data_IF_137247583483
#
_entry.id   IF_137247583483
#
_cell.length_a   1.000
_cell.length_b   1.000
_cell.length_c   1.000
_cell.angle_alpha   90.00
_cell.angle_beta   90.00
_cell.angle_gamma   90.00
#
_symmetry.space_group_name_H-M   'P 1'
#
loop_
_entity.id
_entity.type
_entity.pdbx_description
1 polymer ?
#
# COMPACT_ATOMS: atom_id res chain seq x y z
N UNK A 1 -6.75 -15.11 -48.90
CA UNK A 1 -5.91 -14.05 -48.35
C UNK A 1 -5.84 -14.29 -46.98
N UNK A 2 -5.51 -15.20 -45.99
CA UNK A 2 -5.54 -15.60 -44.85
C UNK A 2 -3.95 -14.85 -44.32
N UNK A 3 -4.35 -14.05 -43.65
CA UNK A 3 -3.21 -13.28 -42.97
C UNK A 3 -2.88 -14.56 -41.81
N UNK A 4 -1.72 -14.90 -41.51
CA UNK A 4 -1.29 -15.54 -40.65
C UNK A 4 -0.51 -14.77 -39.06
N UNK A 5 -1.81 -14.39 -38.45
CA UNK A 5 -1.47 -13.61 -36.98
C UNK A 5 -0.54 -15.43 -35.90
N UNK A 6 -0.04 -15.53 -35.83
CA UNK A 6 1.50 -16.51 -35.38
C UNK A 6 2.32 -15.21 -34.72
N UNK A 7 1.22 -15.51 -33.57
CA UNK A 7 2.22 -14.80 -31.95
C UNK A 7 3.07 -15.81 -31.62
N UNK A 8 4.10 -15.10 -31.18
CA UNK A 8 4.86 -16.29 -30.08
C UNK A 8 4.31 -16.29 -28.83
N UNK A 9 4.03 -17.24 -28.14
CA UNK A 9 3.02 -17.00 -26.86
C UNK A 9 3.86 -17.09 -25.48
N UNK A 10 3.82 -16.52 -24.34
CA UNK A 10 4.21 -16.65 -23.08
C UNK A 10 5.01 -17.92 -22.72
N UNK A 11 6.59 -17.55 -22.28
CA UNK A 11 6.95 -18.79 -21.46
C UNK A 11 7.21 -18.43 -20.24
N UNK A 12 6.12 -19.44 -20.05
CA UNK A 12 6.56 -20.02 -18.18
C UNK A 12 7.45 -20.98 -17.96
N UNK A 13 8.57 -20.78 -17.16
CA UNK A 13 9.79 -21.91 -16.71
C UNK A 13 8.91 -22.22 -15.47
N UNK A 14 8.33 -24.05 -15.28
CA UNK A 14 8.44 -24.00 -14.26
C UNK A 14 9.37 -24.55 -13.15
N UNK A 15 8.70 -23.88 -12.17
CA UNK A 15 8.61 -25.31 -10.70
C UNK A 15 7.04 -24.96 -9.57
N UNK A 16 6.21 -24.88 -9.88
CA UNK A 16 5.11 -25.67 -9.86
C UNK A 16 4.20 -24.43 -8.64
N UNK A 17 3.09 -24.19 -9.26
CA UNK A 17 2.04 -23.27 -9.16
C UNK A 17 2.34 -22.32 -10.18
N UNK A 18 1.55 -22.80 -11.82
CA UNK A 18 1.55 -20.97 -12.66
C UNK A 18 1.02 -20.13 -12.14
N UNK A 19 1.46 -18.79 -12.97
CA UNK A 19 1.16 -17.70 -12.48
C UNK A 19 -0.42 -17.60 -13.36
N UNK A 20 -1.11 -16.64 -13.08
CA UNK A 20 -2.50 -16.50 -13.71
C UNK A 20 -2.28 -14.95 -14.99
N UNK A 21 -3.28 -15.07 -15.62
CA UNK A 21 -3.47 -14.08 -16.45
C UNK A 21 -5.25 -13.54 -16.49
N UNK A 22 -5.17 -12.82 -16.45
CA UNK A 22 -6.76 -12.26 -15.94
C UNK A 22 -7.49 -10.93 -16.25
N UNK A 23 -7.87 -11.37 -17.58
CA UNK A 23 -9.03 -10.19 -18.41
C UNK A 23 -10.02 -9.66 -17.41
N UNK A 24 -9.72 -8.46 -16.79
CA UNK A 24 -11.44 -7.96 -16.53
C UNK A 24 -12.05 -6.91 -17.06
N UNK A 25 -13.06 -6.65 -17.51
CA UNK A 25 -13.40 -5.52 -17.86
C UNK A 25 -14.11 -5.01 -16.84
N UNK A 26 -14.11 -3.49 -17.23
CA UNK A 26 -14.37 -2.75 -15.85
C UNK A 26 -16.14 -2.29 -16.19
N UNK A 27 -17.09 -2.56 -15.21
CA UNK A 27 -18.19 -2.00 -15.50
C UNK A 27 -18.63 -0.34 -14.82
N UNK A 28 -19.30 0.03 -15.79
CA UNK A 28 -20.08 1.05 -15.34
C UNK A 28 -21.22 0.90 -15.22
N UNK A 29 -21.90 1.60 -13.99
CA UNK A 29 -23.47 1.07 -14.16
C UNK A 29 -24.35 2.44 -14.04
N UNK A 30 -25.18 2.46 -14.93
CA UNK A 30 -26.15 3.62 -15.21
C UNK A 30 -26.11 4.03 -16.73
N UNK A 31 -25.97 3.93 -17.91
CA UNK A 31 -26.34 4.40 -19.13
C UNK A 31 -26.85 3.19 -20.41
N UNK A 32 -27.19 3.86 -21.26
CA UNK A 32 -27.71 2.98 -22.24
C UNK A 32 -26.66 2.12 -22.64
N UNK A 33 -26.91 0.57 -22.79
CA UNK A 33 -26.50 -0.43 -23.00
C UNK A 33 -25.36 -0.22 -24.18
N UNK A 34 -24.28 -0.45 -24.03
CA UNK A 34 -23.40 0.09 -25.07
C UNK A 34 -23.34 -1.30 -26.50
N UNK A 35 -22.89 -1.38 -27.54
CA UNK A 35 -22.54 -2.56 -28.55
C UNK A 35 -21.86 -3.91 -27.63
N UNK A 36 -22.30 -4.60 -27.91
CA UNK A 36 -21.69 -6.16 -27.17
C UNK A 36 -20.21 -5.95 -28.35
N UNK A 37 -19.04 -6.08 -27.46
CA UNK A 37 -17.63 -6.61 -28.24
C UNK A 37 -17.34 -7.55 -28.03
N UNK A 38 -16.30 -8.49 -29.02
CA UNK A 38 -15.71 -9.55 -28.70
C UNK A 38 -14.50 -9.71 -28.41
N UNK A 39 -13.77 -9.75 -27.60
CA UNK A 39 -11.91 -9.47 -27.44
C UNK A 39 -11.48 -11.31 -27.09
N UNK A 40 -10.34 -11.53 -27.53
CA UNK A 40 -10.16 -12.69 -27.58
C UNK A 40 -8.11 -12.70 -27.51
N UNK A 41 -7.63 -13.66 -26.40
CA UNK A 41 -6.27 -13.50 -26.04
C UNK A 41 -6.14 -14.77 -25.94
N UNK A 42 -4.48 -15.37 -26.06
CA UNK A 42 -3.90 -15.97 -25.85
C UNK A 42 -3.13 -16.46 -24.99
N UNK A 43 -2.54 -17.90 -24.28
CA UNK A 43 -1.58 -17.55 -23.57
C UNK A 43 -0.41 -19.53 -24.26
N UNK A 44 0.65 -19.22 -23.93
CA UNK A 44 1.00 -20.80 -24.11
C UNK A 44 1.15 -21.19 -22.60
N UNK A 45 1.00 -22.57 -22.53
CA UNK A 45 1.39 -23.09 -21.00
C UNK A 45 2.60 -23.98 -21.78
N UNK A 46 3.44 -24.47 -21.04
CA UNK A 46 4.62 -25.33 -21.25
C UNK A 46 4.63 -26.15 -19.95
N UNK A 47 4.75 -27.47 -20.90
CA UNK A 47 4.93 -28.77 -18.97
C UNK A 47 3.74 -28.93 -17.95
N UNK A 48 2.72 -27.94 -18.19
CA UNK A 48 1.66 -28.20 -16.83
C UNK A 48 1.07 -29.23 -17.00
N UNK A 49 0.91 -29.69 -15.57
CA UNK A 49 0.06 -31.05 -15.50
C UNK A 49 -1.08 -30.20 -14.82
N UNK A 50 -1.26 -29.11 -13.73
CA UNK A 50 -2.44 -28.32 -13.45
C UNK A 50 -2.51 -26.91 -13.54
N UNK A 51 -3.26 -25.97 -14.22
CA UNK A 51 -3.37 -24.83 -14.58
C UNK A 51 -4.37 -24.22 -13.43
N UNK A 52 -3.79 -23.05 -12.74
CA UNK A 52 -4.88 -22.44 -11.75
C UNK A 52 -5.11 -21.21 -12.36
N UNK A 53 -6.14 -20.52 -12.23
CA UNK A 53 -6.64 -18.94 -13.08
C UNK A 53 -7.30 -18.74 -11.52
N UNK A 54 -6.61 -17.78 -10.73
CA UNK A 54 -7.68 -16.92 -9.47
C UNK A 54 -8.15 -15.39 -10.25
N UNK A 55 -9.46 -15.36 -9.31
CA UNK A 55 -10.24 -14.02 -9.72
C UNK A 55 -10.57 -13.41 -11.36
N UNK A 56 -10.68 -14.82 -11.88
CA UNK A 56 -10.92 -14.27 -13.63
C UNK A 56 -12.18 -13.83 -13.42
N UNK A 57 -12.44 -12.52 -13.92
CA UNK A 57 -13.75 -11.93 -14.25
C UNK A 57 -14.52 -11.49 -15.19
N UNK A 58 -15.96 -11.43 -15.77
CA UNK A 58 -16.31 -11.45 -16.56
C UNK A 58 -17.14 -9.52 -16.45
N UNK A 59 -16.55 -8.85 -16.45
CA UNK A 59 -16.96 -7.26 -16.36
C UNK A 59 -18.22 -7.04 -16.82
N UNK A 60 -19.00 -7.20 -15.91
CA UNK A 60 -20.55 -6.50 -16.45
C UNK A 60 -21.44 -7.57 -16.19
N UNK A 61 -22.85 -7.63 -16.97
CA UNK A 61 -23.30 -8.76 -17.09
C UNK A 61 -23.70 -9.90 -18.32
N UNK A 62 -22.03 -9.86 -18.39
CA UNK A 62 -21.93 -10.69 -19.51
C UNK A 62 -21.18 -12.33 -19.28
N UNK A 63 -19.98 -12.57 -20.03
CA UNK A 63 -19.06 -13.54 -19.31
C UNK A 63 -18.00 -13.67 -20.42
N UNK A 64 -16.81 -14.46 -19.62
CA UNK A 64 -15.47 -14.80 -20.62
C UNK A 64 -15.67 -16.59 -20.83
N UNK A 65 -15.59 -16.80 -22.01
CA UNK A 65 -15.39 -18.56 -22.71
C UNK A 65 -13.76 -18.24 -22.13
N UNK A 66 -13.08 -19.22 -21.25
CA UNK A 66 -11.69 -20.00 -20.98
C UNK A 66 -11.65 -21.64 -21.76
N UNK A 67 -10.87 -21.51 -23.16
CA UNK A 67 -10.68 -22.47 -23.80
C UNK A 67 -9.41 -23.22 -22.71
N UNK A 68 -9.00 -24.49 -22.63
CA UNK A 68 -7.84 -24.64 -21.36
C UNK A 68 -7.18 -25.74 -22.33
N UNK A 69 -7.55 -25.76 -23.67
CA UNK A 69 -6.40 -25.65 -24.79
C UNK A 69 -6.10 -27.44 -24.84
N UNK A 70 -7.16 -28.32 -24.13
CA UNK A 70 -7.17 -29.44 -24.08
C UNK A 70 -8.60 -29.99 -24.87
N UNK A 71 -9.24 -28.98 -25.35
CA UNK A 71 -11.03 -29.25 -25.53
C UNK A 71 -11.77 -29.00 -24.40
N UNK A 72 -11.45 -29.02 -23.44
CA UNK A 72 -11.63 -28.49 -22.25
C UNK A 72 -12.05 -26.96 -22.11
N UNK A 73 -13.56 -26.57 -21.99
CA UNK A 73 -14.29 -25.59 -22.06
C UNK A 73 -14.52 -24.96 -20.64
N UNK A 74 -14.59 -23.53 -20.21
CA UNK A 74 -15.17 -22.82 -18.99
C UNK A 74 -16.12 -21.74 -19.35
N UNK A 75 -17.15 -21.50 -19.14
CA UNK A 75 -18.04 -20.12 -18.57
C UNK A 75 -17.74 -18.94 -18.07
N UNK A 76 -17.55 -18.54 -17.59
CA UNK A 76 -17.10 -17.49 -16.47
C UNK A 76 -18.09 -16.42 -16.29
N UNK A 77 -18.96 -16.19 -15.70
CA UNK A 77 -19.99 -15.14 -14.86
C UNK A 77 -19.33 -14.36 -13.98
N UNK A 78 -18.24 -14.86 -13.24
CA UNK A 78 -18.30 -14.08 -11.83
C UNK A 78 -16.97 -14.15 -11.61
N UNK A 79 -16.54 -13.10 -10.70
CA UNK A 79 -14.94 -13.30 -10.34
C UNK A 79 -14.75 -14.23 -9.74
N UNK A 80 -13.70 -15.43 -9.76
CA UNK A 80 -13.86 -16.63 -9.31
C UNK A 80 -11.96 -17.05 -9.72
N UNK A 81 -11.77 -18.28 -9.06
CA UNK A 81 -10.75 -19.15 -8.85
C UNK A 81 -11.27 -19.93 -9.76
N UNK A 82 -10.46 -20.59 -11.30
CA UNK A 82 -10.79 -21.59 -12.09
C UNK A 82 -9.31 -22.55 -12.40
N UNK A 83 -9.89 -23.68 -11.85
CA UNK A 83 -8.35 -24.40 -12.40
C UNK A 83 -8.92 -25.88 -13.05
N UNK A 84 -7.84 -26.43 -13.89
CA UNK A 84 -7.71 -27.66 -14.59
C UNK A 84 -6.61 -28.15 -14.56
N UNK A 85 -6.99 -29.70 -14.46
CA UNK A 85 -5.85 -30.30 -14.32
C UNK A 85 -5.97 -31.40 -15.88
N UNK A 86 -4.68 -31.53 -16.23
CA UNK A 86 -4.24 -32.28 -17.34
C UNK A 86 -4.42 -34.19 -17.16
N UNK A 87 -4.62 -34.59 -18.20
CA UNK A 87 -3.85 -35.80 -18.29
C UNK A 87 -2.40 -36.28 -18.67
N UNK A 88 -1.98 -35.71 -17.95
CA UNK A 88 -0.10 -35.32 -18.10
C UNK A 88 0.09 -34.24 -18.12
N UNK A 89 1.84 -34.18 -18.99
CA UNK A 89 2.20 -33.31 -19.36
C UNK A 89 1.22 -32.19 -20.27
N UNK A 90 1.18 -30.92 -20.04
CA UNK A 90 0.07 -30.43 -20.95
C UNK A 90 1.30 -29.15 -21.87
N UNK A 91 1.72 -28.86 -23.09
CA UNK A 91 2.13 -28.01 -23.70
C UNK A 91 0.97 -27.21 -24.73
N UNK A 92 1.00 -25.99 -24.53
CA UNK A 92 -0.01 -26.13 -25.88
C UNK A 92 -0.82 -24.53 -25.58
N UNK A 93 -1.64 -24.06 -25.93
CA UNK A 93 -2.45 -22.64 -26.05
C UNK A 93 -3.79 -22.94 -24.91
N UNK A 94 -3.54 -21.97 -24.10
CA UNK A 94 -4.98 -21.62 -23.38
C UNK A 94 -5.64 -20.63 -24.11
N UNK A 95 -6.79 -20.19 -24.66
CA UNK A 95 -7.21 -19.00 -24.33
C UNK A 95 -8.82 -18.05 -24.15
N UNK A 96 -8.69 -17.27 -23.79
CA UNK A 96 -9.81 -16.28 -23.39
C UNK A 96 -10.84 -15.48 -24.47
N UNK A 97 -11.97 -15.54 -24.65
CA UNK A 97 -12.89 -15.28 -25.24
C UNK A 97 -13.91 -14.02 -24.18
N UNK A 98 -13.41 -13.11 -24.28
CA UNK A 98 -14.41 -11.97 -23.10
C UNK A 98 -15.31 -10.88 -24.17
N UNK A 99 -17.04 -11.43 -23.72
CA UNK A 99 -18.09 -10.83 -24.24
C UNK A 99 -18.51 -10.12 -23.30
N UNK A 100 -18.33 -8.43 -24.11
CA UNK A 100 -18.20 -7.12 -22.78
C UNK A 100 -18.49 -5.76 -23.65
N UNK A 101 -19.24 -4.78 -22.98
CA UNK A 101 -19.55 -4.00 -23.32
C UNK A 101 -18.77 -2.73 -23.75
N UNK A 102 -18.29 -1.85 -24.76
CA UNK A 102 -17.30 -1.24 -25.30
C UNK A 102 -17.66 -0.10 -23.66
N UNK A 103 -16.51 0.46 -23.58
CA UNK A 103 -14.98 0.11 -23.59
C UNK A 103 -14.77 -0.87 -22.63
N UNK A 104 -14.10 -1.84 -23.71
CA UNK A 104 -13.66 -3.40 -22.73
C UNK A 104 -12.38 -3.31 -22.00
N UNK A 105 -11.93 -2.78 -20.58
CA UNK A 105 -10.61 -2.95 -20.07
C UNK A 105 -9.99 -4.47 -20.25
N UNK A 106 -8.80 -4.58 -20.89
CA UNK A 106 -8.29 -5.81 -20.65
C UNK A 106 -7.43 -5.60 -19.58
N UNK A 107 -7.25 -6.69 -18.32
CA UNK A 107 -6.03 -6.25 -17.22
C UNK A 107 -5.65 -7.84 -17.64
N UNK A 108 -4.36 -7.99 -17.16
CA UNK A 108 -3.47 -9.32 -16.98
C UNK A 108 -3.06 -9.09 -15.55
N UNK A 109 -3.28 -10.02 -14.81
CA UNK A 109 -2.63 -10.61 -13.55
C UNK A 109 -1.73 -11.86 -13.42
N UNK A 110 -0.77 -11.80 -12.89
CA UNK A 110 0.04 -12.61 -12.87
C UNK A 110 0.62 -13.02 -11.65
N UNK A 111 0.77 -13.70 -10.63
CA UNK A 111 0.99 -14.31 -9.07
C UNK A 111 1.79 -15.60 -9.49
N UNK A 112 2.58 -16.03 -7.91
CA UNK A 112 2.90 -16.79 -7.63
C UNK A 112 4.38 -17.20 -7.89
N UNK A 113 5.11 -18.02 -7.55
CA UNK A 113 6.64 -18.53 -7.44
C UNK A 113 7.27 -18.94 -8.70
N UNK A 114 6.99 -17.83 -9.75
CA UNK A 114 7.42 -18.22 -10.85
C UNK A 114 8.95 -17.41 -11.82
N UNK A 115 8.95 -17.66 -13.14
CA UNK A 115 10.05 -16.83 -13.44
C UNK A 115 9.19 -16.27 -14.78
N UNK A 116 8.84 -14.76 -15.30
CA UNK A 116 8.39 -14.60 -16.45
C UNK A 116 9.37 -13.93 -17.52
N UNK A 117 9.07 -14.61 -18.73
CA UNK A 117 9.31 -13.74 -19.71
C UNK A 117 8.34 -13.13 -20.22
N UNK A 118 9.13 -11.62 -20.59
CA UNK A 118 8.18 -10.85 -21.38
C UNK A 118 7.97 -10.76 -22.80
N UNK A 119 8.59 -11.44 -23.49
CA UNK A 119 8.54 -12.19 -24.94
C UNK A 119 7.09 -12.39 -25.47
N UNK A 120 6.23 -13.37 -25.01
CA UNK A 120 5.34 -13.60 -25.07
C UNK A 120 3.71 -12.75 -24.83
N UNK A 121 3.80 -11.63 -23.98
CA UNK A 121 2.85 -10.16 -23.79
C UNK A 121 2.65 -9.83 -24.98
N UNK A 122 3.60 -9.91 -26.16
CA UNK A 122 3.54 -9.01 -27.29
C UNK A 122 2.36 -9.08 -28.16
N UNK A 123 1.34 -10.30 -27.73
CA UNK A 123 0.20 -10.27 -28.93
C UNK A 123 -1.11 -10.15 -28.17
N UNK A 124 -1.21 -9.66 -26.85
CA UNK A 124 -2.45 -9.32 -26.08
C UNK A 124 -1.84 -7.85 -25.60
N UNK A 125 -3.12 -7.30 -26.06
CA UNK A 125 -3.16 -5.45 -25.66
C UNK A 125 -3.93 -5.38 -24.02
N UNK A 126 -3.53 -5.58 -23.08
CA UNK A 126 -3.78 -5.14 -21.67
C UNK A 126 -3.88 -3.63 -21.50
N UNK A 127 -4.89 -3.06 -20.62
CA UNK A 127 -5.06 -1.97 -20.48
C UNK A 127 -4.08 -1.56 -18.98
N UNK A 128 -4.16 -2.82 -18.22
CA UNK A 128 -3.40 -3.02 -16.66
C UNK A 128 -3.02 -4.25 -16.97
N UNK A 129 -1.52 -4.26 -16.37
CA UNK A 129 -1.14 -5.53 -16.32
C UNK A 129 -0.42 -5.35 -14.58
N UNK A 130 -0.57 -6.35 -13.90
CA UNK A 130 -0.25 -6.97 -12.46
C UNK A 130 0.51 -8.10 -12.72
N UNK A 131 1.99 -7.94 -11.82
CA UNK A 131 2.67 -9.27 -11.30
C UNK A 131 2.69 -8.94 -10.46
N UNK A 132 3.11 -10.46 -9.56
CA UNK A 132 2.85 -10.38 -8.11
C UNK A 132 3.44 -11.84 -7.27
N UNK A 133 4.13 -11.49 -6.81
CA UNK A 133 5.35 -12.37 -5.95
C UNK A 133 6.05 -13.27 -6.98
N UNK A 134 6.32 -13.19 -7.64
CA UNK A 134 7.35 -13.83 -8.96
C UNK A 134 9.02 -13.69 -8.32
N UNK A 135 9.29 -15.42 -8.85
CA UNK A 135 10.97 -15.34 -8.71
C UNK A 135 11.89 -14.21 -9.79
N UNK A 136 11.37 -14.36 -10.88
CA UNK A 136 12.35 -13.53 -11.79
C UNK A 136 11.66 -13.23 -12.97
N UNK A 137 11.33 -11.40 -12.80
CA UNK A 137 10.70 -11.00 -14.24
C UNK A 137 11.70 -10.47 -15.14
N UNK A 138 11.98 -11.24 -16.15
CA UNK A 138 12.76 -11.48 -17.23
C UNK A 138 12.44 -10.71 -18.43
N UNK A 139 13.66 -10.26 -19.51
CA UNK A 139 13.68 -10.00 -20.76
C UNK A 139 13.70 -8.90 -20.87
N UNK A 140 13.36 -7.75 -22.09
CA UNK A 140 13.09 -6.52 -21.85
C UNK A 140 11.75 -6.01 -22.44
N UNK A 141 11.21 -4.41 -21.47
CA UNK A 141 10.61 -3.92 -20.86
C UNK A 141 10.14 -3.92 -22.34
N UNK A 142 10.56 -3.56 -23.49
CA UNK A 142 9.93 -2.67 -24.71
C UNK A 142 9.35 -3.85 -25.11
N UNK A 143 9.03 -5.16 -24.97
CA UNK A 143 7.87 -6.14 -25.14
C UNK A 143 6.68 -6.37 -24.52
N UNK A 144 6.86 -5.12 -23.52
CA UNK A 144 5.69 -5.14 -22.94
C UNK A 144 4.37 -4.35 -23.83
N UNK A 145 3.14 -4.63 -23.81
CA UNK A 145 2.50 -3.97 -24.77
C UNK A 145 2.18 -2.71 -24.24
N UNK A 146 2.01 -1.59 -25.69
CA UNK A 146 2.11 -0.53 -25.66
C UNK A 146 0.73 0.14 -25.58
N UNK A 147 -0.16 -0.32 -24.63
CA UNK A 147 -1.65 -0.21 -25.11
C UNK A 147 -1.68 -0.22 -23.07
N UNK A 148 -0.84 -0.61 -22.46
CA UNK A 148 -0.78 -0.59 -21.37
C UNK A 148 -0.62 1.23 -20.40
N UNK A 149 -1.53 1.31 -19.77
CA UNK A 149 -1.88 2.67 -19.13
C UNK A 149 -1.08 2.25 -17.50
N UNK A 150 -1.90 1.31 -16.77
CA UNK A 150 -0.83 0.92 -15.50
C UNK A 150 -0.34 -0.82 -15.62
N UNK A 151 1.00 -0.30 -15.09
CA UNK A 151 2.22 -1.77 -15.25
C UNK A 151 1.69 -1.99 -13.20
N UNK A 152 1.78 -3.15 -12.69
CA UNK A 152 2.54 -3.46 -10.67
C UNK A 152 3.29 -4.53 -11.40
N UNK A 153 4.39 -4.49 -11.08
CA UNK A 153 5.30 -5.99 -10.71
C UNK A 153 5.89 -5.84 -10.13
N UNK A 154 5.60 -6.84 -9.17
CA UNK A 154 6.48 -7.32 -8.04
C UNK A 154 7.65 -8.49 -8.17
N UNK A 155 8.22 -8.60 -7.85
CA UNK A 155 9.38 -9.78 -8.29
C UNK A 155 10.33 -9.57 -7.10
N UNK A 156 10.80 -10.44 -6.94
CA UNK A 156 12.51 -10.83 -6.24
C UNK A 156 13.60 -10.26 -6.93
N UNK A 157 13.88 -10.50 -8.36
CA UNK A 157 14.36 -10.55 -9.49
C UNK A 157 13.57 -9.10 -10.39
N UNK A 158 14.21 -8.29 -10.54
CA UNK A 158 13.44 -7.32 -11.70
C UNK A 158 14.56 -6.96 -13.14
N UNK A 159 14.66 -7.43 -13.57
CA UNK A 159 15.70 -7.05 -14.86
C UNK A 159 15.01 -5.95 -15.85
N UNK A 160 15.65 -5.32 -16.60
CA UNK A 160 15.37 -4.58 -17.50
C UNK A 160 15.49 -3.07 -17.65
N UNK A 161 15.41 -1.89 -18.54
CA UNK A 161 15.92 -0.60 -18.16
C UNK A 161 14.11 0.10 -18.65
N UNK A 162 14.25 0.65 -17.44
CA UNK A 162 13.45 2.45 -17.51
C UNK A 162 12.81 2.53 -18.52
N UNK A 163 14.01 3.13 -19.30
CA UNK A 163 13.71 3.80 -20.64
C UNK A 163 12.80 3.17 -21.74
N UNK A 164 12.39 1.63 -21.48
CA UNK A 164 11.84 0.69 -22.44
C UNK A 164 10.36 0.90 -22.28
N UNK A 165 9.87 1.26 -20.83
CA UNK A 165 8.59 1.36 -20.19
C UNK A 165 7.78 1.42 -21.08
N UNK A 166 5.92 1.15 -21.53
CA UNK A 166 5.70 1.82 -22.11
C UNK A 166 5.00 3.36 -22.21
N UNK A 167 5.19 4.22 -23.05
CA UNK A 167 5.51 5.64 -23.11
C UNK A 167 3.57 6.02 -22.53
N UNK A 168 2.64 5.36 -22.68
CA UNK A 168 1.47 5.65 -22.14
C UNK A 168 0.84 5.37 -20.38
N UNK A 169 2.25 5.21 -19.85
CA UNK A 169 1.74 4.68 -18.93
C UNK A 169 0.83 6.01 -17.71
N UNK A 170 0.14 5.78 -16.79
CA UNK A 170 -0.14 6.22 -16.19
C UNK A 170 -0.62 6.16 -14.50
N UNK A 171 -0.20 4.90 -14.04
CA UNK A 171 0.45 4.40 -12.86
C UNK A 171 1.26 2.84 -13.06
N UNK A 172 2.61 3.19 -12.70
CA UNK A 172 3.55 2.49 -12.57
C UNK A 172 4.04 2.11 -10.88
N UNK A 173 3.79 0.91 -10.42
CA UNK A 173 4.09 0.26 -9.07
C UNK A 173 5.68 -0.98 -10.01
N UNK A 174 6.28 -0.59 -9.59
CA UNK A 174 7.40 -1.32 -9.32
C UNK A 174 8.55 -2.05 -7.91
N UNK A 175 8.23 -3.42 -7.77
CA UNK A 175 8.72 -4.02 -6.53
C UNK A 175 9.54 -5.06 -7.03
N UNK A 176 10.73 -4.60 -6.44
CA UNK A 176 12.22 -5.23 -6.88
C UNK A 176 12.98 -5.99 -5.16
N UNK A 177 12.91 -7.08 -4.80
CA UNK A 177 13.05 -7.56 -3.47
C UNK A 177 13.91 -8.19 -3.17
N UNK A 178 15.06 -8.60 -4.50
CA UNK A 178 16.16 -9.04 -4.75
C UNK A 178 17.02 -7.84 -5.12
N UNK A 179 18.50 -8.18 -5.29
CA UNK A 179 19.67 -7.42 -5.50
C UNK A 179 19.95 -7.40 -6.85
N UNK A 180 19.31 -7.63 -7.58
CA UNK A 180 19.39 -7.30 -9.26
C UNK A 180 18.60 -5.95 -9.63
N UNK A 181 19.69 -5.12 -10.24
CA UNK A 181 19.91 -3.81 -10.72
C UNK A 181 18.84 -4.03 -11.88
N UNK A 182 18.16 -3.38 -11.91
CA UNK A 182 17.39 -2.65 -13.18
C UNK A 182 17.82 -1.11 -13.43
N UNK A 183 18.07 -1.29 -14.81
CA UNK A 183 18.98 -0.75 -15.57
C UNK A 183 17.92 0.92 -15.66
N UNK A 184 18.92 2.14 -15.87
CA UNK A 184 18.29 3.28 -15.90
C UNK A 184 18.17 4.11 -14.92
N UNK A 185 17.51 5.05 -15.28
CA UNK A 185 17.30 6.83 -13.86
C UNK A 185 15.71 6.66 -14.02
N UNK A 186 15.22 7.24 -13.14
CA UNK A 186 14.05 7.57 -12.68
C UNK A 186 13.56 8.64 -13.94
N UNK A 187 14.83 9.35 -14.48
CA UNK A 187 14.59 10.57 -15.65
C UNK A 187 14.52 9.72 -17.21
N UNK A 188 14.46 8.51 -17.32
CA UNK A 188 13.39 7.53 -18.27
C UNK A 188 12.80 7.21 -18.25
N UNK A 189 11.62 7.51 -16.91
CA UNK A 189 10.59 7.58 -16.93
C UNK A 189 9.26 8.10 -18.06
N UNK A 190 8.07 7.24 -18.36
CA UNK A 190 7.52 7.97 -19.54
C UNK A 190 6.86 9.05 -18.85
N UNK A 191 6.84 10.39 -19.54
CA UNK A 191 6.05 11.67 -19.29
C UNK A 191 5.01 11.60 -18.42
N UNK A 192 3.99 10.68 -18.93
CA UNK A 192 2.36 10.80 -18.87
C UNK A 192 1.78 9.74 -17.41
N UNK A 193 3.42 9.76 -16.20
CA UNK A 193 2.86 8.92 -15.52
C UNK A 193 2.50 9.98 -13.96
N UNK A 194 1.37 9.21 -13.66
CA UNK A 194 0.33 10.40 -12.53
C UNK A 194 0.51 9.79 -11.15
N UNK A 195 0.63 8.45 -11.01
CA UNK A 195 0.99 7.47 -9.85
C UNK A 195 2.11 6.72 -9.99
N UNK A 196 3.40 6.97 -9.57
CA UNK A 196 4.28 5.94 -9.11
C UNK A 196 4.65 5.67 -8.07
N UNK A 197 5.23 4.08 -7.70
CA UNK A 197 5.30 3.48 -6.44
C UNK A 197 6.71 2.72 -6.78
N UNK A 198 7.38 2.62 -5.98
CA UNK A 198 9.29 2.37 -6.69
C UNK A 198 9.69 1.94 -5.24
N UNK A 199 9.69 0.45 -5.21
CA UNK A 199 10.22 -0.07 -3.96
C UNK A 199 11.28 -1.23 -4.36
N UNK A 200 12.12 -0.94 -3.85
CA UNK A 200 13.86 -2.04 -4.09
C UNK A 200 14.65 -1.84 -3.45
N UNK A 201 15.40 -2.98 -3.11
CA UNK A 201 16.58 -2.32 -2.16
C UNK A 201 18.31 -1.83 -2.98
N UNK A 202 17.53 -0.43 -2.86
CA UNK A 202 18.80 0.44 -3.70
C UNK A 202 19.05 0.37 -4.94
N UNK A 203 18.05 0.20 -5.95
CA UNK A 203 18.86 -0.29 -7.54
C UNK A 203 18.13 1.00 -8.22
N UNK A 204 16.85 1.45 -7.84
CA UNK A 204 16.22 3.07 -8.42
C UNK A 204 17.20 4.33 -8.24
N UNK A 205 17.59 4.48 -9.06
CA UNK A 205 18.52 5.63 -9.20
C UNK A 205 18.04 7.28 -9.97
N UNK A 206 18.42 8.36 -9.60
CA UNK A 206 18.35 9.51 -10.32
C UNK A 206 17.77 10.55 -9.26
N UNK A 207 17.21 11.64 -9.60
CA UNK A 207 16.83 12.64 -8.33
C UNK A 207 15.50 13.06 -8.51
N UNK A 208 14.75 13.41 -7.14
CA UNK A 208 13.66 14.12 -7.45
C UNK A 208 13.61 15.10 -8.41
N UNK A 209 13.82 15.95 -8.96
CA UNK A 209 13.83 16.96 -10.51
C UNK A 209 13.49 16.49 -11.32
N UNK A 210 13.76 15.03 -11.44
CA UNK A 210 14.07 13.92 -12.73
C UNK A 210 12.52 13.55 -12.58
N UNK A 211 11.59 13.52 -11.81
CA UNK A 211 10.01 12.80 -11.39
C UNK A 211 9.35 13.82 -12.90
N UNK A 212 8.54 13.13 -13.42
CA UNK A 212 7.59 13.67 -14.32
C UNK A 212 6.77 14.63 -13.76
N UNK A 213 6.37 15.31 -14.33
CA UNK A 213 5.71 17.01 -14.46
C UNK A 213 4.35 16.74 -13.97
N UNK A 214 3.93 15.19 -14.79
CA UNK A 214 2.67 15.39 -14.78
C UNK A 214 2.00 14.05 -13.61
N UNK A 215 3.43 13.86 -12.47
CA UNK A 215 2.64 13.08 -11.20
C UNK A 215 2.17 13.73 -10.13
N UNK A 216 1.28 13.14 -9.72
CA UNK A 216 0.09 13.31 -8.36
C UNK A 216 0.74 12.88 -7.07
N UNK A 217 1.32 11.68 -7.43
CA UNK A 217 1.21 10.96 -6.48
C UNK A 217 2.43 10.03 -6.27
N UNK A 218 3.04 9.82 -5.59
CA UNK A 218 4.75 9.81 -5.44
C UNK A 218 5.15 8.73 -4.16
N UNK A 219 5.64 7.35 -4.16
CA UNK A 219 5.52 6.47 -3.37
C UNK A 219 6.65 5.77 -3.34
N UNK A 220 8.22 6.35 -2.65
CA UNK A 220 9.43 5.90 -2.84
C UNK A 220 10.29 5.40 -1.39
N UNK A 221 10.19 3.69 -1.77
CA UNK A 221 10.58 3.12 -0.37
C UNK A 221 12.21 2.24 -0.68
N UNK A 222 13.29 2.38 -0.03
CA UNK A 222 14.11 1.63 0.18
C UNK A 222 15.09 1.82 -1.28
N UNK A 223 14.79 2.91 -2.13
CA UNK A 223 16.25 3.39 -2.77
C UNK A 223 17.16 4.33 -2.37
N UNK A 224 18.01 4.55 -3.56
CA UNK A 224 19.12 5.57 -3.98
C UNK A 224 19.15 7.05 -4.50
N UNK A 225 17.51 6.95 -4.64
CA UNK A 225 16.97 8.26 -4.66
C UNK A 225 18.23 9.98 -4.32
N UNK A 226 17.81 10.72 -5.08
CA UNK A 226 18.93 11.58 -4.29
C UNK A 226 17.68 12.96 -5.03
N UNK A 227 18.69 13.78 -4.70
CA UNK A 227 17.90 14.86 -4.82
C UNK A 227 16.90 15.93 -3.64
N UNK A 228 16.69 16.89 -3.77
CA UNK A 228 16.28 17.81 -2.37
C UNK A 228 14.46 17.63 -2.78
N UNK A 229 13.94 18.02 -1.36
CA UNK A 229 12.36 17.91 -1.01
C UNK A 229 11.80 19.41 -2.02
N UNK A 230 12.72 20.02 -1.69
CA UNK A 230 12.50 21.83 -2.92
C UNK A 230 12.43 21.11 -4.41
N UNK A 231 13.02 20.12 -4.86
CA UNK A 231 13.00 19.52 -6.76
C UNK A 231 11.52 19.02 -6.82
N UNK A 232 11.14 18.36 -6.02
CA UNK A 232 9.53 18.32 -5.89
C UNK A 232 8.63 18.69 -6.48
N UNK A 233 7.99 18.60 -7.44
CA UNK A 233 6.77 18.85 -8.51
C UNK A 233 5.83 19.69 -7.26
N UNK A 234 5.31 20.83 -7.63
CA UNK A 234 4.69 21.46 -6.66
C UNK A 234 3.00 21.10 -6.84
N UNK A 235 2.80 20.54 -7.92
CA UNK A 235 1.27 19.63 -8.06
C UNK A 235 1.32 18.01 -7.72
N UNK A 236 2.21 17.84 -6.73
CA UNK A 236 1.98 16.71 -5.91
C UNK A 236 1.05 16.60 -4.64
N UNK A 237 -0.10 15.50 -4.67
CA UNK A 237 -0.81 15.72 -3.89
C UNK A 237 -0.95 14.58 -3.03
N UNK A 238 0.36 13.80 -3.42
CA UNK A 238 0.33 12.51 -2.10
C UNK A 238 2.24 12.59 -1.87
N UNK A 239 2.74 12.45 -1.30
CA UNK A 239 4.39 12.23 -1.14
C UNK A 239 4.51 10.83 0.30
N UNK A 240 5.28 9.97 -0.11
CA UNK A 240 5.64 8.77 0.60
C UNK A 240 6.50 8.44 0.35
N UNK A 241 7.68 9.15 1.42
CA UNK A 241 9.58 8.49 1.23
C UNK A 241 9.83 7.97 2.53
N UNK A 242 10.01 6.30 2.45
CA UNK A 242 10.76 5.66 3.21
C UNK A 242 12.05 4.92 3.32
N UNK A 243 13.16 5.19 3.58
CA UNK A 243 14.31 4.35 3.73
C UNK A 243 14.85 4.82 2.69
N UNK A 244 14.74 6.01 1.81
CA UNK A 244 15.45 6.31 0.67
C UNK A 244 16.96 7.43 1.05
N UNK A 245 17.73 6.91 0.85
CA UNK A 245 19.20 7.51 1.20
C UNK A 245 19.65 8.60 0.12
N UNK A 246 19.16 9.79 0.43
CA UNK A 246 19.98 10.74 0.02
C UNK A 246 21.15 10.94 0.79
N UNK A 247 21.34 11.38 1.76
CA UNK A 247 22.43 11.70 2.10
C UNK A 247 21.68 12.73 3.23
N UNK A 248 22.54 13.47 3.95
CA UNK A 248 21.99 14.82 4.61
C UNK A 248 22.01 16.09 3.37
N UNK A 249 20.70 16.24 2.83
CA UNK A 249 20.20 17.08 1.87
C UNK A 249 19.89 18.84 2.61
N UNK A 250 20.00 18.99 4.04
CA UNK A 250 19.47 20.17 4.49
C UNK A 250 17.83 20.42 4.11
N UNK A 251 16.95 19.15 3.72
CA UNK A 251 15.63 19.34 3.17
C UNK A 251 14.86 19.87 4.71
N UNK A 252 14.16 20.63 4.85
CA UNK A 252 12.66 21.30 5.07
C UNK A 252 11.72 21.11 5.03
N UNK A 253 10.95 21.42 6.35
CA UNK A 253 9.00 20.83 5.84
C UNK A 253 8.46 22.00 4.95
N UNK A 254 9.28 23.14 5.06
CA UNK A 254 9.01 24.92 3.82
C UNK A 254 9.41 24.04 2.38
N UNK A 255 10.30 22.98 2.55
CA UNK A 255 10.53 22.58 1.20
C UNK A 255 9.40 21.68 0.03
N UNK A 256 8.91 21.08 1.24
CA UNK A 256 7.68 20.30 0.66
C UNK A 256 6.38 21.11 -0.52
N UNK A 257 5.93 20.20 -1.30
CA UNK A 257 4.71 20.70 -2.21
C UNK A 257 3.69 21.49 -1.90
N UNK A 258 3.22 22.37 -1.63
CA UNK A 258 2.35 23.44 -1.01
C UNK A 258 0.61 22.58 -1.00
N UNK A 259 0.43 21.93 -1.75
CA UNK A 259 -1.06 21.29 -2.16
C UNK A 259 -1.14 19.93 -1.69
N UNK A 260 -0.26 19.41 -0.81
CA UNK A 260 -0.30 18.07 -0.17
C UNK A 260 -1.49 18.00 0.78
N UNK A 261 -2.28 16.55 0.09
CA UNK A 261 -3.15 15.96 1.19
C UNK A 261 -2.53 14.61 2.17
N UNK A 262 -1.43 14.15 1.59
CA UNK A 262 -0.81 12.97 1.99
C UNK A 262 0.59 13.35 2.52
N UNK A 263 1.10 13.26 3.47
CA UNK A 263 2.61 13.22 3.78
C UNK A 263 2.68 11.90 4.05
N UNK A 264 3.73 11.14 3.85
CA UNK A 264 4.64 10.35 4.74
C UNK A 264 6.24 10.18 4.44
N UNK A 265 6.47 10.87 5.79
CA UNK A 265 8.18 10.58 5.69
C UNK A 265 9.00 9.90 6.73
N UNK A 266 9.86 8.84 6.49
CA UNK A 266 10.81 7.99 6.98
C UNK A 266 12.10 7.65 6.91
N UNK A 267 12.96 7.81 7.75
CA UNK A 267 14.43 7.47 7.89
C UNK A 267 14.68 8.70 6.42
N UNK A 268 14.33 9.92 7.08
CA UNK A 268 14.58 10.65 6.01
C UNK A 268 14.87 12.04 7.12
N UNK A 269 16.30 12.68 6.92
CA UNK A 269 16.70 14.12 7.71
C UNK A 269 15.86 15.26 7.32
N UNK A 270 15.10 15.89 8.23
CA UNK A 270 14.13 16.74 7.45
C UNK A 270 13.91 17.86 8.57
N UNK A 271 14.49 18.89 8.80
CA UNK A 271 14.20 19.44 9.76
C UNK A 271 13.19 20.40 9.39
N UNK A 272 13.11 21.50 10.05
CA UNK A 272 11.70 22.56 9.93
C UNK A 272 10.63 22.99 10.66
N UNK A 273 9.91 23.54 11.16
CA UNK A 273 8.50 23.80 11.80
C UNK A 273 7.63 23.06 11.56
N UNK A 274 6.86 22.59 12.25
CA UNK A 274 5.32 21.82 11.94
C UNK A 274 4.53 23.33 11.34
N UNK A 275 5.17 24.38 11.56
CA UNK A 275 3.92 25.58 11.32
C UNK A 275 4.10 25.32 9.42
N UNK A 276 5.02 25.19 8.91
CA UNK A 276 5.48 25.10 7.89
C UNK A 276 4.49 23.99 6.69
N UNK A 277 3.85 23.17 7.51
CA UNK A 277 3.50 22.26 6.75
C UNK A 277 2.34 22.72 6.28
N UNK A 278 2.19 22.27 4.77
CA UNK A 278 0.73 22.28 4.14
C UNK A 278 -0.27 22.17 4.90
N UNK A 279 -1.41 23.05 5.20
CA UNK A 279 -2.24 23.12 5.59
C UNK A 279 -3.56 22.78 5.00
N UNK A 280 -3.48 21.73 3.56
CA UNK A 280 -4.20 21.19 3.27
C UNK A 280 -4.26 19.71 3.74
N UNK A 281 -3.18 19.19 4.53
CA UNK A 281 -3.12 17.64 4.83
C UNK A 281 -4.04 17.10 5.73
N UNK A 282 -4.17 15.89 4.92
CA UNK A 282 -5.40 14.96 5.54
C UNK A 282 -4.57 14.12 6.56
N UNK A 283 -3.60 13.59 6.10
CA UNK A 283 -2.99 12.66 6.60
C UNK A 283 -1.32 12.97 6.89
N UNK A 284 -0.81 12.82 8.00
CA UNK A 284 0.63 12.76 8.05
C UNK A 284 1.79 12.09 8.90
N UNK A 285 2.30 11.40 8.54
CA UNK A 285 3.10 10.38 9.22
C UNK A 285 4.87 10.42 9.06
N UNK A 286 5.16 11.03 10.00
CA UNK A 286 7.00 11.72 9.58
C UNK A 286 7.79 10.69 10.84
N UNK A 287 8.37 10.06 10.63
CA UNK A 287 9.08 9.05 11.45
C UNK A 287 10.79 8.80 10.93
N UNK A 288 11.46 9.01 12.47
CA UNK A 288 12.60 8.93 12.17
C UNK A 288 13.04 10.16 11.24
N UNK A 289 12.31 11.29 12.15
CA UNK A 289 12.61 12.31 11.20
C UNK A 289 13.96 13.62 12.14
N UNK A 290 15.03 13.84 11.88
CA UNK A 290 16.13 14.51 12.54
C UNK A 290 15.35 16.11 12.44
N UNK A 291 15.61 17.13 13.86
CA UNK A 291 15.14 18.07 13.70
C UNK A 291 13.96 19.03 13.31
N UNK A 292 13.13 18.06 13.39
CA UNK A 292 11.31 18.59 13.03
C UNK A 292 11.14 19.30 14.58
N UNK A 293 10.93 20.12 14.62
CA UNK A 293 10.25 21.13 16.00
C UNK A 293 9.26 21.65 15.83
N UNK A 294 8.60 22.17 16.54
CA UNK A 294 7.15 22.85 17.04
C UNK A 294 6.30 22.52 18.10
N UNK A 295 5.02 23.02 18.04
CA UNK A 295 4.22 22.65 19.07
C UNK A 295 2.96 21.98 17.95
N UNK A 296 2.17 21.32 19.21
CA UNK A 296 1.07 20.40 18.54
C UNK A 296 0.18 21.41 18.10
N UNK A 297 0.01 22.65 18.29
CA UNK A 297 -1.39 23.62 18.14
C UNK A 297 -0.42 24.16 16.30
N UNK A 298 0.50 24.09 16.05
CA UNK A 298 0.98 24.22 15.17
C UNK A 298 0.47 23.39 13.76
N UNK A 299 -0.08 22.17 14.24
CA UNK A 299 -0.44 21.31 12.61
C UNK A 299 -1.84 21.19 12.50
N UNK A 300 -1.77 21.25 11.03
CA UNK A 300 -2.80 21.39 10.03
C UNK A 300 -4.13 20.90 10.91
N UNK A 301 -5.25 21.70 11.19
CA UNK A 301 -6.43 21.44 11.45
C UNK A 301 -7.45 20.46 11.38
N UNK A 302 -7.24 20.33 9.43
CA UNK A 302 -7.32 19.40 8.43
C UNK A 302 -7.31 17.79 8.62
N UNK A 303 -6.04 17.41 9.91
CA UNK A 303 -5.48 16.06 9.86
C UNK A 303 -7.02 14.76 10.68
N UNK A 304 -6.84 13.82 10.09
CA UNK A 304 -7.65 13.03 9.81
C UNK A 304 -6.40 11.47 10.94
N UNK A 305 -5.41 11.80 10.12
CA UNK A 305 -4.45 10.65 10.73
C UNK A 305 -3.12 11.38 10.92
N UNK A 306 -2.53 11.61 12.39
CA UNK A 306 -1.32 12.00 12.64
C UNK A 306 -0.49 10.68 13.40
N UNK A 307 0.40 10.57 12.94
CA UNK A 307 2.07 9.37 12.94
C UNK A 307 3.35 10.68 13.10
N UNK A 308 3.47 10.80 14.60
CA UNK A 308 5.06 11.30 14.86
C UNK A 308 6.19 10.39 15.27
N UNK A 309 7.48 9.73 14.88
CA UNK A 309 7.51 8.93 15.23
C UNK A 309 9.27 9.31 15.90
N UNK A 310 10.36 8.84 16.06
CA UNK A 310 11.21 8.70 17.12
C UNK A 310 11.51 10.42 16.27
N UNK A 311 12.96 10.85 17.57
CA UNK A 311 13.73 12.00 17.57
C UNK A 311 12.94 13.66 17.10
N UNK A 312 11.94 13.45 17.21
CA UNK A 312 11.13 15.12 17.38
C UNK A 312 11.40 16.01 18.36
N UNK A 313 11.48 16.76 18.69
CA UNK A 313 11.38 17.82 19.73
C UNK A 313 10.49 18.68 19.74
N UNK A 314 9.28 18.24 20.37
CA UNK A 314 7.43 18.84 19.87
C UNK A 314 7.38 18.90 21.61
N UNK A 315 6.41 19.85 22.03
CA UNK A 315 5.92 20.23 22.97
C UNK A 315 4.34 20.46 22.52
N UNK A 316 3.74 20.78 23.72
CA UNK A 316 1.88 20.75 23.48
C UNK A 316 1.07 20.08 24.39
N UNK A 317 -0.27 19.84 24.01
CA UNK A 317 -1.28 19.56 25.15
C UNK A 317 -1.98 18.59 24.21
N UNK A 318 -3.35 17.40 24.90
CA UNK A 318 -3.96 16.68 24.04
C UNK A 318 -4.89 17.51 23.67
N UNK A 319 -5.32 19.03 24.52
CA UNK A 319 -6.36 19.73 24.02
C UNK A 319 -6.03 20.86 22.64
N UNK A 320 -5.10 20.91 22.59
CA UNK A 320 -4.63 21.64 21.42
C UNK A 320 -4.45 20.44 19.64
N UNK A 321 -4.83 19.27 19.94
CA UNK A 321 -4.64 18.10 18.35
C UNK A 321 -5.47 18.84 17.87
N UNK A 322 -5.58 18.07 16.35
CA UNK A 322 -6.66 18.47 15.26
C UNK A 322 -7.92 17.79 15.59
N UNK A 323 -9.33 18.62 16.09
CA UNK A 323 -10.38 18.14 16.71
C UNK A 323 -11.03 16.75 15.59
N UNK A 324 -10.50 16.82 14.54
CA UNK A 324 -11.13 15.96 13.06
C UNK A 324 -10.10 14.45 13.09
N UNK A 325 -9.29 14.45 14.19
CA UNK A 325 -8.27 13.54 13.85
C UNK A 325 -9.16 12.22 14.42
N UNK A 326 -8.88 10.53 13.69
CA UNK A 326 -9.22 9.66 14.02
C UNK A 326 -8.39 8.55 13.97
N UNK A 327 -7.03 8.98 13.72
CA UNK A 327 -6.10 7.62 14.36
C UNK A 327 -5.06 8.94 14.54
N UNK A 328 -3.84 8.45 15.88
CA UNK A 328 -3.27 9.38 16.34
C UNK A 328 -2.16 8.12 17.10
N UNK A 329 -0.89 8.16 16.46
CA UNK A 329 0.46 7.67 16.69
C UNK A 329 1.49 8.60 17.15
N UNK A 330 2.05 8.50 18.52
CA UNK A 330 3.35 9.17 18.88
C UNK A 330 4.39 8.19 19.19
N UNK A 331 5.74 8.48 18.99
CA UNK A 331 6.88 7.70 18.51
C UNK A 331 7.44 8.23 19.67
N UNK A 332 8.71 7.76 20.25
CA UNK A 332 9.63 8.04 21.46
C UNK A 332 10.12 9.26 21.21
N UNK A 333 10.29 10.44 22.25
CA UNK A 333 11.28 11.79 22.77
C UNK A 333 9.59 12.30 22.16
N UNK A 334 8.17 12.35 22.01
CA UNK A 334 7.06 13.23 21.92
C UNK A 334 6.70 13.83 23.55
N UNK A 335 6.77 14.88 23.61
CA UNK A 335 6.70 15.27 24.91
C UNK A 335 4.92 16.27 25.08
N UNK A 336 4.38 15.19 25.53
CA UNK A 336 3.01 15.96 25.23
C UNK A 336 2.31 16.02 26.15
N UNK A 337 1.67 16.45 26.75
CA UNK A 337 0.84 17.11 28.56
C UNK A 337 -0.74 17.33 28.44
N UNK A 338 -1.18 17.12 29.68
CA UNK A 338 -2.64 17.19 29.49
C UNK A 338 -3.57 15.81 29.52
N UNK A 339 -4.29 16.00 29.90
CA UNK A 339 -5.14 14.66 30.17
C UNK A 339 -5.66 13.58 28.71
N UNK A 340 -5.31 12.39 28.68
CA UNK A 340 -5.96 11.33 27.63
C UNK A 340 -7.86 11.50 27.63
N UNK A 341 -8.13 12.18 28.52
CA UNK A 341 -9.28 12.84 28.92
C UNK A 341 -10.18 14.16 27.61
N UNK A 342 -8.70 14.90 26.98
CA UNK A 342 -8.78 15.95 25.86
C UNK A 342 -8.39 15.37 24.71
N UNK A 343 -7.88 14.02 24.27
CA UNK A 343 -7.98 13.16 23.26
C UNK A 343 -9.50 13.69 22.42
N UNK A 344 -9.19 14.14 21.12
CA UNK A 344 -10.14 14.57 20.32
C UNK A 344 -11.84 13.29 20.48
N UNK A 345 -12.56 13.41 20.61
CA UNK A 345 -14.03 12.70 20.42
C UNK A 345 -13.98 12.15 19.41
N UNK A 346 -13.56 12.34 18.30
CA UNK A 346 -13.63 11.34 16.68
C UNK A 346 -12.58 10.52 16.69
N UNK A 347 -11.42 10.17 18.00
CA UNK A 347 -10.54 9.38 17.64
C UNK A 347 -10.57 8.04 17.87
N UNK A 348 -10.44 6.93 16.63
CA UNK A 348 -11.40 5.69 16.74
C UNK A 348 -9.71 4.55 17.18
N UNK A 349 -8.46 4.97 16.81
CA UNK A 349 -7.38 4.99 17.15
C UNK A 349 -6.84 5.17 17.98
N UNK A 350 -5.19 4.97 18.87
CA UNK A 350 -4.80 5.86 19.70
C UNK A 350 -3.38 4.65 20.07
N UNK A 351 -2.27 5.37 19.22
CA UNK A 351 -0.93 4.39 19.47
C UNK A 351 0.05 5.69 20.46
N UNK A 352 0.73 4.95 21.54
CA UNK A 352 2.24 5.47 21.54
C UNK A 352 3.45 4.60 22.14
N UNK A 353 4.51 5.40 21.78
CA UNK A 353 5.42 4.17 21.81
C UNK A 353 6.59 5.22 22.37
N UNK A 354 6.39 4.87 23.65
CA UNK A 354 7.80 5.02 24.86
C UNK A 354 6.97 6.03 25.61
N UNK A 355 8.48 6.49 26.61
CA UNK A 355 7.87 6.33 28.12
C UNK A 355 7.64 7.44 28.99
N UNK A 356 7.15 9.10 28.51
CA UNK A 356 6.62 9.92 29.32
C UNK A 356 5.15 9.58 29.48
N UNK A 357 4.77 8.70 30.63
CA UNK A 357 3.76 8.78 31.04
C UNK A 357 2.79 10.09 30.65
N UNK A 358 1.55 10.58 29.73
CA UNK A 358 0.65 12.03 30.06
C UNK A 358 0.31 11.87 31.13
N UNK A 359 -0.55 11.18 32.06
CA UNK A 359 -0.70 11.13 33.26
C UNK A 359 -0.52 9.95 34.14
N UNK A 360 -0.68 10.06 35.71
CA UNK A 360 -0.25 8.67 36.72
C UNK A 360 -1.64 8.65 36.28
N UNK A 361 -2.85 8.77 36.06
CA UNK A 361 -4.09 8.00 36.49
C UNK A 361 -4.89 9.03 35.13
N UNK A 362 -5.78 7.70 34.64
CA UNK A 362 -6.39 7.74 33.05
C UNK A 362 -7.93 7.76 34.25
N UNK A 363 -8.57 9.26 33.70
CA UNK A 363 -10.00 9.24 34.30
C UNK A 363 -10.95 9.22 33.31
N UNK A 364 -10.54 9.20 32.19
CA UNK A 364 -11.79 9.57 31.17
C UNK A 364 -10.87 9.08 29.30
N UNK A 365 -11.55 8.54 28.73
CA UNK A 365 -11.29 8.25 27.52
C UNK A 365 -12.06 9.11 26.08
N UNK A 366 -11.82 9.37 25.03
CA UNK A 366 -12.63 9.32 23.50
C UNK A 366 -13.75 8.57 23.59
N UNK A 367 -14.99 9.01 23.48
CA UNK A 367 -16.44 8.01 23.19
C UNK A 367 -15.92 7.47 21.90
N UNK A 368 -15.97 5.99 21.21
CA UNK A 368 -15.57 5.66 20.24
C UNK A 368 -14.31 4.85 19.67
N UNK A 369 -13.26 5.14 20.54
CA UNK A 369 -12.05 4.47 20.76
C UNK A 369 -11.96 2.83 20.44
N UNK A 370 -11.87 2.67 19.46
CA UNK A 370 -11.90 1.17 19.15
C UNK A 370 -9.96 0.66 18.58
N UNK A 371 -9.26 1.31 19.20
CA UNK A 371 -8.13 0.71 19.31
C UNK A 371 -7.53 1.68 20.11
N UNK A 372 -6.50 1.09 21.38
CA UNK A 372 -5.27 1.21 22.11
C UNK A 372 -4.02 0.33 21.98
N UNK A 373 -2.94 1.35 21.73
CA UNK A 373 -1.80 0.50 21.47
C UNK A 373 -0.80 1.37 22.39
N UNK A 374 -0.51 1.03 23.59
CA UNK A 374 0.31 1.07 24.43
C UNK A 374 1.80 0.23 24.27
N UNK A 375 2.96 0.98 23.96
CA UNK A 375 4.22 -0.09 23.54
C UNK A 375 5.42 0.85 24.36
N UNK A 376 5.98 0.32 25.31
CA UNK A 376 7.18 0.83 26.11
C UNK A 376 8.48 -0.17 25.88
N UNK A 377 9.65 0.62 25.32
CA UNK A 377 10.53 0.20 25.23
C UNK A 377 11.97 0.38 26.04
N UNK A 378 11.61 1.50 26.92
CA UNK A 378 12.68 2.31 27.90
C UNK A 378 12.05 2.01 29.24
N UNK A 379 10.60 2.25 30.05
CA UNK A 379 9.98 2.17 31.05
C UNK A 379 9.18 0.88 31.24
N UNK A 380 8.71 0.68 32.54
CA UNK A 380 7.55 0.20 33.20
C UNK A 380 6.52 0.84 33.30
N UNK A 381 5.55 0.60 32.62
CA UNK A 381 3.57 0.75 32.90
C UNK A 381 3.81 0.34 34.15
N UNK A 382 3.98 1.06 35.37
CA UNK A 382 3.12 0.60 36.69
C UNK A 382 1.53 0.34 36.51
N UNK A 383 1.48 -1.08 37.45
CA UNK A 383 0.07 -1.89 37.50
C UNK A 383 -1.32 -0.81 37.51
N UNK A 384 -0.93 0.12 38.33
CA UNK A 384 -1.92 0.67 38.94
C UNK A 384 -2.07 1.57 37.82
N UNK A 385 -1.59 1.99 37.18
CA UNK A 385 -1.91 3.08 35.75
C UNK A 385 -2.75 2.58 34.48
N UNK A 386 -2.25 0.86 34.53
CA UNK A 386 -2.26 -0.45 33.37
C UNK A 386 -4.41 -0.25 33.83
N UNK A 387 -4.23 -0.35 35.11
CA UNK A 387 -5.08 -0.69 35.92
C UNK A 387 -7.01 0.17 35.77
N UNK A 388 -5.98 1.63 35.76
CA UNK A 388 -7.05 2.95 35.79
C UNK A 388 -7.42 3.01 34.22
N UNK A 389 -6.80 2.67 33.17
CA UNK A 389 -6.98 2.63 31.69
C UNK A 389 -7.95 1.58 31.36
N UNK A 390 -8.14 0.43 32.40
CA UNK A 390 -8.87 -0.71 31.85
C UNK A 390 -10.15 -0.45 32.47
N UNK A 391 -10.13 0.16 33.65
CA UNK A 391 -11.17 0.83 34.22
C UNK A 391 -11.92 1.55 33.89
N UNK A 392 -12.11 2.63 32.94
CA UNK A 392 -12.02 3.82 32.31
C UNK A 392 -12.97 3.01 30.55
N UNK A 393 -12.09 2.13 30.01
CA UNK A 393 -12.51 1.34 29.08
C UNK A 393 -13.72 0.65 29.34
N UNK A 394 -13.62 -0.42 30.48
CA UNK A 394 -14.91 -1.03 30.95
C UNK A 394 -16.12 -0.20 31.78
N UNK A 395 -15.97 0.81 32.07
CA UNK A 395 -16.79 2.20 32.61
C UNK A 395 -17.31 2.72 31.35
N UNK A 396 -16.69 2.60 30.35
CA UNK A 396 -17.34 3.74 29.35
C UNK A 396 -18.51 2.89 28.18
N UNK A 397 -18.55 1.93 29.20
CA UNK A 397 -20.22 0.95 28.45
C UNK A 397 -19.92 1.01 26.91
N UNK A 398 -18.87 1.06 26.37
CA UNK A 398 -19.23 0.14 24.89
C UNK A 398 -19.30 -0.55 24.75
N UNK A 399 -20.54 -0.90 24.02
CA UNK A 399 -21.40 -2.02 23.64
C UNK A 399 -20.63 -2.80 22.46
N UNK A 400 -21.13 -4.00 22.59
CA UNK A 400 -21.14 -5.28 21.44
C UNK A 400 -21.08 -4.87 20.05
N UNK A 401 -22.06 -3.77 19.88
CA UNK A 401 -22.98 -3.40 18.46
C UNK A 401 -21.80 -2.78 17.62
N UNK A 402 -20.41 -2.18 17.86
CA UNK A 402 -19.62 -2.00 16.67
C UNK A 402 -19.00 -3.29 16.48
N UNK A 403 -19.62 -4.33 15.92
CA UNK A 403 -19.14 -5.58 15.18
C UNK A 403 -18.14 -5.45 14.30
N UNK A 404 -17.35 -4.47 14.04
CA UNK A 404 -16.34 -3.98 12.86
C UNK A 404 -14.88 -3.84 13.58
N UNK A 405 -14.98 -3.24 14.60
CA UNK A 405 -13.89 -2.36 15.46
C UNK A 405 -13.57 -3.58 16.43
N UNK A 406 -12.49 -4.53 16.96
CA UNK A 406 -12.13 -5.32 17.77
C UNK A 406 -11.78 -3.85 18.71
N UNK A 407 -11.65 -3.60 19.74
CA UNK A 407 -11.15 -2.75 20.65
C UNK A 407 -9.89 -3.88 21.14
N UNK A 408 -8.47 -3.97 20.49
CA UNK A 408 -7.48 -4.62 20.63
C UNK A 408 -6.61 -3.59 21.56
N UNK A 409 -6.84 -3.98 22.79
CA UNK A 409 -5.99 -3.04 24.23
C UNK A 409 -4.53 -4.08 24.12
N UNK A 410 -3.39 -3.48 23.31
CA UNK A 410 -2.17 -4.11 23.29
C UNK A 410 -1.48 -3.37 24.39
N UNK A 411 -1.23 -3.86 25.59
CA UNK A 411 0.10 -3.45 26.14
C UNK A 411 1.24 -3.56 26.46
N UNK A 412 2.04 -3.20 25.71
CA UNK A 412 3.25 -4.42 25.36
C UNK A 412 4.52 -3.37 26.36
N UNK A 413 5.47 -3.93 26.15
CA UNK A 413 6.82 -3.50 26.57
C UNK A 413 7.85 -4.09 27.90
N UNK A 414 9.48 -4.47 27.42
CA UNK A 414 10.14 -5.74 27.99
C UNK A 414 10.31 -5.70 29.68
N UNK A 415 9.06 -4.72 29.86
CA UNK A 415 9.50 -4.45 31.79
C UNK A 415 7.89 -4.27 31.93
N UNK A 416 6.90 -4.08 31.60
CA UNK A 416 5.70 -4.21 32.54
C UNK A 416 5.27 -4.89 33.69
N UNK A 417 4.72 -4.26 34.19
CA UNK A 417 3.95 -5.25 35.71
C UNK A 417 2.74 -5.96 34.80
N UNK A 418 2.69 -6.57 35.60
CA UNK A 418 1.13 -7.27 35.14
C UNK A 418 -0.13 -7.10 35.62
N UNK A 419 -1.37 -6.36 34.74
CA UNK A 419 -2.34 -6.02 35.73
C UNK A 419 -2.68 -6.58 37.02
N UNK A 420 -3.89 -5.91 37.93
CA UNK A 420 -4.23 -6.55 39.27
C UNK A 420 -5.78 -6.55 38.78
N UNK A 421 -6.37 -5.73 38.11
CA UNK A 421 -7.56 -5.46 37.65
C UNK A 421 -8.40 -6.68 36.69
N UNK A 422 -7.97 -7.88 36.99
CA UNK A 422 -8.78 -9.15 36.22
C UNK A 422 -10.09 -9.24 35.88
N UNK A 423 -11.00 -8.27 37.15
CA UNK A 423 -11.72 -8.23 36.27
C UNK A 423 -12.29 -7.19 35.60
N UNK A 424 -12.09 -6.30 34.88
CA UNK A 424 -11.94 -5.36 33.99
C UNK A 424 -11.95 -6.07 32.46
N UNK A 425 -10.44 -7.03 33.07
CA UNK A 425 -10.04 -7.95 31.87
C UNK A 425 -11.32 -8.73 31.47
N UNK A 426 -11.67 -9.54 32.26
CA UNK A 426 -13.11 -10.47 31.99
C UNK A 426 -14.38 -9.76 31.67
N UNK A 427 -14.52 -8.86 32.11
CA UNK A 427 -15.83 -7.92 31.42
C UNK A 427 -15.76 -6.96 30.03
N UNK A 428 -14.29 -6.90 29.54
CA UNK A 428 -14.36 -6.68 28.04
C UNK A 428 -13.99 -7.58 27.27
N UNK A 429 -13.17 -8.63 27.61
CA UNK A 429 -13.54 -9.70 27.12
C UNK A 429 -15.05 -10.26 26.83
N UNK A 430 -15.93 -10.66 27.95
CA UNK A 430 -17.18 -11.09 27.57
C UNK A 430 -17.77 -9.98 27.19
N UNK A 431 -17.22 -8.77 26.60
CA UNK A 431 -18.16 -7.64 25.61
C UNK A 431 -17.57 -7.68 24.64
N UNK A 432 -16.58 -8.68 24.13
CA UNK A 432 -16.16 -9.56 22.63
C UNK A 432 -14.81 -8.48 22.58
N UNK A 433 -14.33 -8.48 23.32
CA UNK A 433 -13.11 -7.52 23.19
C UNK A 433 -12.05 -8.17 23.07
N UNK A 434 -10.94 -7.92 22.51
CA UNK A 434 -9.21 -8.35 22.18
C UNK A 434 -8.21 -7.56 23.79
N UNK A 435 -8.29 -8.24 25.14
CA UNK A 435 -7.08 -7.33 25.73
C UNK A 435 -5.75 -7.94 26.21
N UNK A 436 -4.69 -7.79 25.48
CA UNK A 436 -3.77 -8.17 25.35
C UNK A 436 -2.37 -7.51 26.19
N UNK A 437 -2.22 -7.93 27.46
CA UNK A 437 -1.89 -7.05 28.62
C UNK A 437 -0.73 -8.49 28.74
N UNK A 438 0.70 -8.00 28.17
CA UNK A 438 1.57 -8.93 28.38
C UNK A 438 2.25 -8.77 29.58
N UNK A 439 2.23 -10.02 30.41
CA UNK A 439 2.86 -10.59 31.36
C UNK A 439 3.88 -10.64 31.59
#
# INVERSE_FOLDING_TARGET
>A
MNIPTKGFPLKLLCLASLPLILIGCGGSSGGPVPPDTVKSESLEVIDARQVTLNHVSAGGSTYTVLDWGDGTTEEIHDSGQHSHTYEGEYTGEISLESHCYAPCKTTVDISGNVTLDTSGLANISPTTLSVDGVTAFTGSLSSLPKSITKLAITAESLEGDLADLPPNLKSLILRNDGNEKILGSIASLPKSIEFLNLYSTEQFTGDFADLPSSIKSVHLSRNTLGGKLSELNRSLESVYIYNVYPGDQGDNLNDLPPNLTSLGLSNLTVGGSLSDLPRTLTYLSIREGNAVYGTISELPASLTTLTLGNGFNLTGMYSELPGKLTSLSFGQDVRISGSMGDLPSTLTSFSWDDATQPDQLVTKLPNGLGQILLDSKTETFASDYVDSILSVLDANGLSSSNSQSSLNVRLMGDTMEAATNTGAIDSLTSKGWTVNVKS
#
